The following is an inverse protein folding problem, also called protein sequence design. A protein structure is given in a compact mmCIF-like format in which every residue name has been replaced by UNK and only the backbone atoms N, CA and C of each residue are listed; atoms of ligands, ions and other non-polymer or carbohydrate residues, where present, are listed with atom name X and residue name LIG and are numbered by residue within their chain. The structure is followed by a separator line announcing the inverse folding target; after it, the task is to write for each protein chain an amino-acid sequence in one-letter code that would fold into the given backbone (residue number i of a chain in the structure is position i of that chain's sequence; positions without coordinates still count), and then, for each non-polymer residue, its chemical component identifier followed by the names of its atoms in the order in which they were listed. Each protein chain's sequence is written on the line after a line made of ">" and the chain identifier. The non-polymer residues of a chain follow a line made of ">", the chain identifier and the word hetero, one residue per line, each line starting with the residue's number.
data_IF_680785005703
#
_entry.id   IF_680785005703
#
_cell.length_a   1.000
_cell.length_b   1.000
_cell.length_c   1.000
_cell.angle_alpha   90.00
_cell.angle_beta   90.00
_cell.angle_gamma   90.00
#
_symmetry.space_group_name_H-M   'P 1'
#
loop_
_entity.id
_entity.type
_entity.pdbx_description
1 polymer ?
#
# COMPACT_ATOMS: atom_id res chain seq x y z
N UNK A 1 -44.97 26.08 60.02
CA UNK A 1 -44.50 26.58 58.79
C UNK A 1 -42.99 26.82 59.20
N UNK A 2 -42.35 26.28 58.61
CA UNK A 2 -41.02 26.75 58.34
C UNK A 2 -39.96 25.48 57.74
N UNK A 3 -40.20 25.13 56.17
CA UNK A 3 -39.83 24.92 55.50
C UNK A 3 -39.14 25.47 53.82
N UNK A 4 -37.91 26.25 53.72
CA UNK A 4 -37.38 26.96 53.01
C UNK A 4 -35.87 26.83 53.39
N UNK A 5 -35.38 25.70 52.18
CA UNK A 5 -34.78 25.67 51.00
C UNK A 5 -33.21 26.39 50.67
N UNK A 6 -32.70 25.63 50.61
CA UNK A 6 -30.94 25.98 50.85
C UNK A 6 -30.53 25.41 49.56
N UNK A 7 -30.53 25.26 48.23
CA UNK A 7 -30.67 24.33 46.89
C UNK A 7 -29.12 25.76 46.58
N UNK A 8 -28.28 25.43 47.07
CA UNK A 8 -26.88 26.25 46.29
C UNK A 8 -26.86 25.74 44.79
N UNK A 9 -26.81 26.68 43.91
CA UNK A 9 -25.98 26.96 42.62
C UNK A 9 -24.89 26.33 42.40
N UNK A 10 -24.74 25.11 41.97
CA UNK A 10 -23.04 24.58 41.56
C UNK A 10 -23.16 25.25 40.03
N UNK A 11 -22.00 26.41 40.00
CA UNK A 11 -22.09 26.70 38.78
C UNK A 11 -20.58 26.34 37.65
N UNK A 12 -21.05 25.01 36.81
CA UNK A 12 -20.10 24.41 35.88
C UNK A 12 -19.68 25.38 35.07
N UNK A 13 -18.26 25.36 35.67
CA UNK A 13 -17.04 26.54 34.34
C UNK A 13 -16.75 25.36 33.15
N UNK A 14 -17.65 26.04 32.23
CA UNK A 14 -17.53 25.15 31.14
C UNK A 14 -16.00 25.42 30.69
N UNK A 15 -14.74 24.65 30.59
CA UNK A 15 -13.73 24.04 30.26
C UNK A 15 -13.21 24.49 28.46
N UNK A 16 -13.35 25.14 27.90
CA UNK A 16 -13.57 25.35 26.69
C UNK A 16 -11.85 24.56 25.78
N UNK A 17 -12.50 23.70 25.05
CA UNK A 17 -11.31 22.69 25.01
C UNK A 17 -11.21 23.56 23.60
N UNK A 18 -9.07 23.98 23.57
CA UNK A 18 -9.35 24.19 22.04
C UNK A 18 -8.82 23.09 21.38
N UNK A 19 -9.09 23.59 20.47
CA UNK A 19 -8.61 21.93 19.68
C UNK A 19 -7.15 22.11 19.17
N UNK A 20 -6.67 20.90 19.64
CA UNK A 20 -5.10 20.86 19.04
C UNK A 20 -4.54 21.15 17.91
N UNK A 21 -3.52 21.74 17.11
CA UNK A 21 -3.13 22.38 16.32
C UNK A 21 -3.16 20.48 15.57
N UNK A 22 -4.03 20.74 14.15
CA UNK A 22 -3.83 20.03 13.19
C UNK A 22 -2.60 19.23 12.91
N UNK A 23 -1.69 18.68 12.61
CA UNK A 23 -0.20 18.08 12.23
C UNK A 23 -0.40 18.81 10.93
N UNK A 24 0.14 19.82 10.69
CA UNK A 24 0.47 20.67 8.98
C UNK A 24 0.74 18.86 7.86
N UNK A 25 -0.16 18.77 6.87
CA UNK A 25 0.25 18.55 5.89
C UNK A 25 1.35 18.36 5.45
N UNK A 26 2.15 17.08 5.57
CA UNK A 26 3.19 16.38 4.90
C UNK A 26 3.16 16.62 3.63
N UNK A 27 4.35 17.59 2.98
CA UNK A 27 4.48 17.48 1.80
C UNK A 27 4.63 16.02 1.30
N UNK A 28 3.83 15.74 0.29
CA UNK A 28 3.86 14.28 -0.30
C UNK A 28 4.63 14.11 -1.61
N UNK A 29 6.10 13.83 -1.36
CA UNK A 29 7.06 14.13 -2.29
C UNK A 29 6.37 12.92 -3.10
N UNK A 30 6.48 13.82 -4.67
CA UNK A 30 6.31 12.42 -5.98
C UNK A 30 6.75 10.90 -5.34
N UNK A 31 6.68 9.65 -5.56
CA UNK A 31 6.88 8.69 -5.19
C UNK A 31 7.86 8.15 -6.47
N UNK A 32 9.15 7.37 -6.09
CA UNK A 32 10.04 7.15 -7.60
C UNK A 32 9.44 6.25 -8.29
N UNK A 33 9.28 6.48 -9.34
CA UNK A 33 8.67 5.78 -10.68
C UNK A 33 7.22 6.74 -11.92
N UNK A 34 6.68 6.10 -11.95
CA UNK A 34 5.31 6.52 -13.02
C UNK A 34 4.73 6.77 -11.92
N UNK A 35 3.56 8.36 -12.61
CA UNK A 35 2.56 8.59 -11.91
C UNK A 35 1.75 7.45 -11.63
N UNK A 36 1.15 7.49 -10.20
CA UNK A 36 -0.18 6.58 -10.10
C UNK A 36 -1.52 6.91 -10.87
N UNK A 37 -1.87 5.88 -11.80
CA UNK A 37 -3.56 5.58 -11.63
C UNK A 37 -3.84 5.19 -10.98
N UNK A 38 -5.59 6.00 -11.43
CA UNK A 38 -6.22 6.57 -10.58
C UNK A 38 -6.71 5.34 -10.09
N UNK A 39 -6.92 3.86 -11.04
CA UNK A 39 -6.49 2.43 -10.67
C UNK A 39 -6.53 1.80 -9.00
N UNK A 40 -5.45 2.48 -9.16
CA UNK A 40 -4.85 2.33 -7.94
C UNK A 40 -4.43 2.89 -6.68
N UNK A 41 -5.44 4.49 -6.92
CA UNK A 41 -5.51 5.38 -5.94
C UNK A 41 -6.72 4.65 -4.99
N UNK A 42 -7.72 4.25 -5.44
CA UNK A 42 -9.37 4.13 -5.12
C UNK A 42 -9.36 2.31 -4.81
N UNK A 43 -8.76 1.38 -5.65
CA UNK A 43 -8.93 0.06 -5.50
C UNK A 43 -8.74 -0.65 -3.81
N UNK A 44 -9.87 -1.51 -4.26
CA UNK A 44 -9.58 -2.19 -2.66
C UNK A 44 -7.92 -3.53 -2.77
N UNK A 45 -7.53 -3.53 -2.06
CA UNK A 45 -6.21 -4.07 -2.03
C UNK A 45 -6.64 -5.95 -1.91
N UNK A 46 -7.63 -6.13 -1.58
CA UNK A 46 -7.90 -7.56 -1.89
C UNK A 46 -8.59 -7.91 -2.60
N UNK A 47 -9.24 -7.38 -3.68
CA UNK A 47 -10.04 -7.79 -4.51
C UNK A 47 -8.89 -7.41 -5.38
N UNK A 48 -7.82 -6.19 -5.55
CA UNK A 48 -6.97 -5.96 -6.37
C UNK A 48 -6.01 -7.45 -6.09
N UNK A 49 -5.54 -7.59 -5.30
CA UNK A 49 -4.82 -9.06 -5.31
C UNK A 49 -5.05 -10.21 -5.76
N UNK A 50 -6.72 -10.58 -5.40
CA UNK A 50 -7.46 -11.77 -6.23
C UNK A 50 -7.43 -11.53 -7.52
N UNK A 51 -7.63 -10.18 -8.07
CA UNK A 51 -7.70 -10.35 -9.75
C UNK A 51 -6.25 -10.26 -10.03
N UNK A 52 -5.08 -9.55 -9.85
CA UNK A 52 -4.08 -9.85 -10.19
C UNK A 52 -3.66 -11.04 -10.22
N UNK A 53 -3.89 -11.88 -9.12
CA UNK A 53 -3.35 -13.49 -8.88
C UNK A 53 -4.07 -14.38 -9.85
N UNK A 54 -5.26 -13.87 -10.63
CA UNK A 54 -6.01 -14.37 -11.55
C UNK A 54 -5.96 -14.49 -12.51
N UNK A 55 -5.37 -13.17 -12.54
CA UNK A 55 -4.78 -12.84 -14.03
C UNK A 55 -3.29 -13.04 -14.16
N UNK A 56 -2.58 -13.45 -13.60
CA UNK A 56 -1.10 -13.48 -13.70
C UNK A 56 -0.70 -14.98 -14.28
N UNK A 57 0.00 -14.72 -15.70
CA UNK A 57 0.28 -16.01 -16.03
C UNK A 57 1.24 -17.08 -15.86
N UNK A 58 2.24 -16.42 -14.65
CA UNK A 58 3.95 -16.52 -14.46
C UNK A 58 3.44 -17.61 -13.19
N UNK A 59 4.13 -19.13 -13.24
CA UNK A 59 4.08 -19.85 -12.26
C UNK A 59 4.71 -20.12 -10.61
N UNK A 60 4.77 -18.44 -10.79
CA UNK A 60 4.95 -17.75 -8.95
C UNK A 60 3.73 -18.74 -7.81
N UNK A 61 2.59 -18.74 -8.13
CA UNK A 61 1.77 -18.97 -7.81
C UNK A 61 1.18 -17.87 -6.69
N UNK A 62 0.98 -18.11 -6.34
CA UNK A 62 0.10 -16.57 -4.94
C UNK A 62 1.15 -15.52 -4.14
N UNK A 63 0.66 -14.37 -4.76
CA UNK A 63 1.70 -13.18 -4.41
C UNK A 63 1.14 -12.63 -3.40
N UNK A 64 1.68 -11.84 -2.71
CA UNK A 64 0.91 -10.98 -1.64
C UNK A 64 1.14 -9.28 -2.17
N UNK A 65 -0.12 -8.57 -2.50
CA UNK A 65 -0.01 -7.65 -3.40
C UNK A 65 0.08 -6.59 -1.44
N UNK A 66 0.24 -5.05 -1.67
CA UNK A 66 0.79 -4.16 -0.69
C UNK A 66 1.00 -2.94 -1.12
N UNK A 67 1.05 -1.74 0.01
CA UNK A 67 1.08 -0.87 -0.95
C UNK A 67 2.31 -0.34 0.29
N UNK A 68 3.21 0.45 -0.88
CA UNK A 68 4.25 1.01 -0.67
C UNK A 68 4.45 2.02 -0.41
N UNK A 69 4.80 2.86 0.90
CA UNK A 69 5.22 4.24 0.85
C UNK A 69 6.61 4.12 1.40
N UNK A 70 7.21 5.00 1.22
CA UNK A 70 8.52 5.57 1.93
C UNK A 70 8.74 6.63 2.82
N UNK A 71 9.54 6.71 4.19
CA UNK A 71 9.11 7.74 5.08
C UNK A 71 10.24 8.62 4.31
N UNK A 72 10.54 9.63 4.01
CA UNK A 72 11.62 10.66 3.50
C UNK A 72 11.39 11.54 5.25
N UNK A 73 13.10 12.11 5.16
CA UNK A 73 13.22 12.83 6.34
C UNK A 73 12.16 14.16 5.96
N UNK A 74 11.62 14.64 5.08
CA UNK A 74 11.17 15.47 4.80
C UNK A 74 9.30 15.23 4.40
N UNK A 75 8.79 14.01 4.33
CA UNK A 75 7.34 13.59 4.19
C UNK A 75 7.38 12.44 3.87
N UNK A 76 6.12 12.00 3.17
CA UNK A 76 5.83 10.47 2.75
C UNK A 76 5.78 10.71 1.80
N UNK A 77 6.51 9.69 0.95
CA UNK A 77 6.11 9.40 -0.16
C UNK A 77 4.79 8.80 -0.65
N UNK A 78 4.30 9.17 -1.38
CA UNK A 78 2.80 8.99 -2.13
C UNK A 78 3.32 7.45 -2.30
N UNK A 79 1.71 6.74 -1.81
CA UNK A 79 1.69 5.29 -1.67
C UNK A 79 1.84 4.38 -2.59
N UNK A 80 2.81 3.75 -3.29
CA UNK A 80 2.56 2.68 -4.64
C UNK A 80 1.78 1.20 -4.14
N UNK A 81 1.78 0.63 -5.12
CA UNK A 81 1.22 -0.77 -5.15
C UNK A 81 2.16 -1.43 -5.61
N UNK A 82 2.63 -2.58 -4.69
CA UNK A 82 3.88 -3.51 -4.92
C UNK A 82 3.38 -4.88 -4.89
N UNK A 83 4.18 -5.52 -5.32
CA UNK A 83 3.83 -7.14 -5.14
C UNK A 83 4.69 -7.95 -5.14
N UNK A 84 5.49 -8.97 -4.09
CA UNK A 84 6.28 -9.58 -3.45
C UNK A 84 5.82 -11.11 -3.82
N UNK A 85 7.19 -11.35 -5.17
CA UNK A 85 7.39 -12.28 -5.94
C UNK A 85 7.98 -13.23 -5.34
N UNK A 86 7.42 -14.56 -5.19
CA UNK A 86 8.41 -15.81 -4.67
C UNK A 86 9.30 -16.20 -5.75
N UNK A 87 9.07 -16.19 -7.10
CA UNK A 87 10.07 -16.55 -8.03
C UNK A 87 11.44 -15.42 -8.14
N UNK A 88 11.67 -14.07 -7.82
CA UNK A 88 12.58 -13.25 -7.35
C UNK A 88 13.39 -13.99 -6.49
N UNK A 89 12.26 -14.53 -5.34
CA UNK A 89 13.40 -14.43 -4.33
C UNK A 89 14.28 -15.56 -4.16
N UNK A 90 13.91 -16.47 -4.99
CA UNK A 90 14.36 -17.64 -5.24
C UNK A 90 15.52 -17.48 -5.81
N UNK A 91 15.69 -16.78 -6.51
CA UNK A 91 16.97 -16.48 -7.65
C UNK A 91 17.60 -15.21 -7.11
N UNK A 92 17.68 -14.46 -6.13
CA UNK A 92 18.06 -13.64 -5.33
C UNK A 92 18.08 -11.77 -6.07
N UNK A 93 16.95 -11.92 -6.96
CA UNK A 93 16.40 -10.81 -7.43
C UNK A 93 15.82 -9.87 -6.64
N UNK A 94 15.81 -8.49 -6.24
CA UNK A 94 14.60 -7.79 -5.31
C UNK A 94 12.98 -8.49 -5.86
N UNK A 95 12.93 -8.58 -4.56
CA UNK A 95 11.41 -9.45 -4.29
C UNK A 95 10.44 -8.02 -4.78
N UNK A 96 10.44 -7.16 -4.66
CA UNK A 96 9.54 -6.57 -4.76
C UNK A 96 9.49 -5.87 -6.20
N UNK A 97 7.89 -5.77 -6.73
CA UNK A 97 7.53 -5.35 -8.20
C UNK A 97 5.83 -4.60 -8.23
N UNK A 98 6.57 -3.44 -8.88
CA UNK A 98 5.82 -2.73 -9.02
C UNK A 98 4.76 -2.29 -10.10
N UNK A 99 3.11 -2.07 -9.87
CA UNK A 99 1.87 -2.25 -10.41
C UNK A 99 2.22 -2.37 -11.95
N UNK A 100 2.52 -1.29 -12.67
CA UNK A 100 3.31 -1.47 -14.08
C UNK A 100 4.11 -2.40 -14.53
N UNK A 101 5.11 -2.98 -13.62
CA UNK A 101 5.33 -4.53 -14.11
C UNK A 101 4.90 -5.69 -13.95
N UNK A 102 3.62 -5.25 -12.94
CA UNK A 102 2.54 -6.76 -12.94
C UNK A 102 1.51 -6.56 -13.84
N UNK A 103 1.15 -5.24 -14.28
CA UNK A 103 -0.07 -5.46 -15.59
C UNK A 103 1.02 -5.88 -16.47
N UNK A 104 1.99 -5.07 -17.05
CA UNK A 104 2.20 -5.12 -18.28
C UNK A 104 3.24 -6.44 -18.64
N UNK A 105 4.04 -7.23 -17.59
CA UNK A 105 5.21 -8.02 -17.62
C UNK A 105 3.96 -9.08 -17.06
N UNK A 106 3.81 -9.31 -15.83
CA UNK A 106 3.08 -10.40 -15.15
C UNK A 106 1.99 -10.93 -15.95
N UNK A 107 1.40 -10.31 -15.56
CA UNK A 107 -0.27 -10.51 -16.22
C UNK A 107 -0.36 -10.81 -17.94
N UNK A 108 0.63 -10.18 -18.61
CA UNK A 108 0.37 -10.00 -20.12
C UNK A 108 1.34 -10.88 -20.71
N UNK A 109 2.49 -10.94 -20.54
CA UNK A 109 3.68 -11.86 -21.28
C UNK A 109 4.85 -12.15 -20.39
N UNK A 110 4.95 -13.33 -19.68
CA UNK A 110 6.16 -13.87 -18.59
C UNK A 110 7.28 -14.16 -18.95
N UNK A 111 7.07 -14.04 -20.64
CA UNK A 111 9.27 -14.46 -21.42
C UNK A 111 9.65 -13.17 -21.32
N UNK A 112 8.99 -11.59 -21.07
CA UNK A 112 9.28 -10.30 -20.61
C UNK A 112 10.08 -10.49 -19.15
N UNK A 113 9.96 -10.87 -18.14
CA UNK A 113 9.67 -11.32 -16.48
C UNK A 113 11.65 -12.21 -17.06
N UNK A 114 12.36 -11.09 -16.35
CA UNK A 114 14.23 -11.93 -15.92
C UNK A 114 13.53 -13.03 -14.93
N UNK A 115 13.11 -12.85 -14.00
CA UNK A 115 12.71 -13.75 -12.92
C UNK A 115 11.85 -15.12 -12.89
N UNK A 116 10.66 -15.27 -13.89
CA UNK A 116 10.60 -16.19 -15.13
C UNK A 116 11.67 -16.92 -16.34
N UNK A 117 12.32 -15.80 -17.04
CA UNK A 117 13.48 -16.42 -17.55
C UNK A 117 14.21 -17.51 -17.10
N UNK A 118 14.24 -16.83 -15.63
CA UNK A 118 15.81 -17.69 -15.06
C UNK A 118 15.56 -18.91 -14.22
N UNK A 119 14.34 -18.55 -13.99
CA UNK A 119 13.60 -20.04 -13.41
C UNK A 119 13.46 -20.88 -14.62
N UNK A 120 12.74 -20.98 -15.97
CA UNK A 120 12.65 -21.93 -16.78
C UNK A 120 14.29 -22.14 -17.33
N UNK A 121 15.55 -21.47 -17.44
CA UNK A 121 16.00 -21.93 -17.68
C UNK A 121 17.46 -23.04 -16.63
N UNK A 122 16.29 -22.86 -15.37
CA UNK A 122 16.82 -23.92 -14.87
C UNK A 122 16.48 -25.41 -14.70
N UNK A 123 14.85 -25.38 -14.83
CA UNK A 123 13.84 -26.38 -15.43
C UNK A 123 13.78 -26.98 -16.84
N UNK A 124 14.54 -26.44 -17.71
CA UNK A 124 15.02 -27.00 -19.21
C UNK A 124 16.14 -27.97 -18.62
N UNK A 125 15.85 -28.86 -18.57
CA UNK A 125 16.97 -29.95 -18.47
C UNK A 125 17.89 -30.04 -20.02
N UNK A 126 18.92 -29.38 -20.19
CA UNK A 126 19.92 -29.59 -21.11
C UNK A 126 20.77 -30.77 -21.24
#
# INVERSE_FOLDING_TARGET
>A
MVWSLLMGKREEKKKAHKPKPRFGSKLVEKAFGPPLLEEEKNANLTELERSLNAQMKCPAGKNQVFLRSLLTGNGTTQPRIALKCSLRRDIHLKPEVYYEHIRDVCCCDPKKCEAYRRFKDRFVQT
#
